data_IF_361421161789
#
_entry.id   IF_361421161789
#
_cell.length_a   1.000
_cell.length_b   1.000
_cell.length_c   1.000
_cell.angle_alpha   90.00
_cell.angle_beta   90.00
_cell.angle_gamma   90.00
#
_symmetry.space_group_name_H-M   'P 1'
#
loop_
_entity.id
_entity.type
_entity.pdbx_description
1 polymer ?
#
# COMPACT_ATOMS: atom_id res chain seq x y z
N UNK A 1 1.50 -1.22 29.24
CA UNK A 1 2.18 -2.10 28.18
C UNK A 1 2.31 -2.10 26.24
N UNK A 2 3.97 -2.12 26.00
CA UNK A 2 3.80 -2.17 24.42
C UNK A 2 3.95 -3.24 24.39
N UNK A 3 2.57 -4.31 24.29
CA UNK A 3 2.92 -5.35 23.33
C UNK A 3 4.01 -5.46 22.69
N UNK A 4 4.88 -6.21 22.14
CA UNK A 4 6.25 -6.24 21.73
C UNK A 4 5.74 -6.45 20.00
N UNK A 5 5.37 -5.66 19.35
CA UNK A 5 5.21 -6.08 17.39
C UNK A 5 6.33 -6.74 17.41
N UNK A 6 6.11 -8.01 17.37
CA UNK A 6 7.77 -8.65 17.55
C UNK A 6 8.51 -9.82 16.53
N UNK A 7 7.62 -9.33 15.44
CA UNK A 7 8.89 -10.01 13.94
C UNK A 7 8.39 -9.50 12.22
N UNK A 8 7.64 -8.38 12.74
CA UNK A 8 7.02 -8.12 11.47
C UNK A 8 7.81 -7.20 10.62
N UNK A 9 8.25 -7.54 9.16
CA UNK A 9 8.77 -7.07 8.16
C UNK A 9 7.92 -6.81 7.11
N UNK A 10 7.49 -4.90 6.99
CA UNK A 10 6.60 -4.58 6.27
C UNK A 10 7.90 -3.57 5.45
N UNK A 11 7.37 -4.43 4.22
CA UNK A 11 7.68 -3.66 2.93
C UNK A 11 7.07 -2.37 2.70
N UNK A 12 7.39 -1.25 2.37
CA UNK A 12 6.86 -0.27 1.68
C UNK A 12 7.23 0.37 0.25
N UNK A 13 6.46 -0.26 -0.62
CA UNK A 13 7.03 0.49 -2.12
C UNK A 13 6.09 1.73 -2.73
N UNK A 14 7.30 2.55 -2.74
CA UNK A 14 6.89 3.76 -3.14
C UNK A 14 7.19 5.18 -2.20
N UNK A 15 8.20 6.04 -1.97
CA UNK A 15 8.15 6.93 -0.65
C UNK A 15 7.73 8.34 -0.73
N UNK A 16 6.61 8.39 -1.36
CA UNK A 16 5.95 9.31 -2.23
C UNK A 16 4.84 9.81 -1.28
N UNK A 17 3.96 10.46 -1.88
CA UNK A 17 2.64 11.23 -1.31
C UNK A 17 1.84 10.22 -0.34
N UNK A 18 1.61 9.28 -0.52
CA UNK A 18 1.23 7.60 0.34
C UNK A 18 2.32 7.36 1.18
N UNK A 19 3.67 7.07 0.72
CA UNK A 19 4.29 6.03 1.98
C UNK A 19 4.95 6.68 2.36
N UNK A 20 5.18 8.31 2.43
CA UNK A 20 5.53 8.96 3.44
C UNK A 20 4.98 9.18 4.95
N UNK A 21 3.52 8.99 4.84
CA UNK A 21 2.47 9.23 5.75
C UNK A 21 2.68 7.33 6.80
N UNK A 22 2.38 6.64 5.60
CA UNK A 22 2.72 5.36 5.96
C UNK A 22 3.74 5.24 6.96
N UNK A 23 4.82 5.44 6.11
CA UNK A 23 6.15 5.10 6.92
C UNK A 23 5.91 5.96 8.59
N UNK A 24 5.70 6.83 8.69
CA UNK A 24 5.96 7.91 9.82
C UNK A 24 4.75 7.33 10.41
N UNK A 25 3.43 6.65 10.31
CA UNK A 25 2.73 6.44 11.21
C UNK A 25 3.06 4.90 11.58
N UNK A 26 3.78 4.19 10.81
CA UNK A 26 4.46 2.94 10.96
C UNK A 26 5.39 2.66 12.08
N UNK A 27 6.37 3.85 12.02
CA UNK A 27 7.17 4.42 13.38
C UNK A 27 6.93 4.85 14.35
N UNK A 28 5.92 5.64 14.42
CA UNK A 28 5.08 6.11 15.62
C UNK A 28 4.10 5.09 16.45
N UNK A 29 3.78 4.18 16.01
CA UNK A 29 3.05 2.75 16.21
C UNK A 29 3.64 2.04 16.51
N UNK A 30 5.48 1.98 16.41
CA UNK A 30 5.93 1.06 17.09
C UNK A 30 6.70 -0.26 15.94
N UNK A 31 6.66 0.16 14.79
CA UNK A 31 7.01 -1.02 13.69
C UNK A 31 8.43 -0.75 14.08
N UNK A 32 9.23 -2.30 13.73
CA UNK A 32 10.75 -2.06 14.55
C UNK A 32 11.63 -2.24 13.00
N UNK A 33 10.72 -3.07 11.80
CA UNK A 33 11.89 -3.34 10.48
C UNK A 33 10.88 -3.05 9.53
N UNK A 34 11.53 -2.25 8.83
CA UNK A 34 10.47 -1.45 7.78
C UNK A 34 11.93 -1.29 6.55
N UNK A 35 11.03 -2.18 5.43
CA UNK A 35 12.01 -2.13 4.16
C UNK A 35 11.10 -1.01 3.11
N UNK A 36 11.88 -0.09 2.64
CA UNK A 36 11.64 0.71 1.73
C UNK A 36 12.10 0.59 0.13
N UNK A 37 11.27 1.08 -0.99
CA UNK A 37 11.61 0.81 -2.26
C UNK A 37 11.08 1.41 -3.07
N UNK A 38 12.12 2.84 -3.51
CA UNK A 38 11.50 3.39 -4.39
C UNK A 38 12.91 3.79 -5.51
N UNK A 39 12.72 4.48 -6.74
CA UNK A 39 13.52 4.54 -7.26
C UNK A 39 14.25 5.84 -7.57
N UNK A 40 13.22 6.84 -7.26
CA UNK A 40 13.36 8.45 -7.54
C UNK A 40 14.09 8.84 -6.92
N UNK A 41 14.51 10.31 -7.06
CA UNK A 41 15.31 11.35 -6.28
C UNK A 41 13.69 12.20 -5.70
N UNK A 42 14.43 12.62 -4.57
CA UNK A 42 13.28 14.10 -4.41
C UNK A 42 13.48 14.76 -5.23
N UNK A 43 12.50 15.55 -5.54
CA UNK A 43 12.02 17.13 -6.39
C UNK A 43 11.76 17.97 -6.09
N UNK A 44 11.63 19.35 -5.88
CA UNK A 44 11.10 20.40 -5.84
C UNK A 44 9.54 19.91 -5.53
N UNK A 45 8.94 19.63 -6.27
CA UNK A 45 7.76 18.96 -6.96
C UNK A 45 7.00 18.64 -5.61
N UNK A 46 8.13 17.37 -4.97
CA UNK A 46 7.66 16.47 -3.81
C UNK A 46 7.51 16.97 -2.57
N UNK A 47 8.18 18.34 -1.96
CA UNK A 47 8.01 18.88 -1.08
C UNK A 47 6.33 19.71 -0.77
N UNK A 48 5.81 19.72 -1.80
CA UNK A 48 4.37 20.33 -1.25
C UNK A 48 3.52 19.18 -0.15
N UNK A 49 4.56 17.74 -0.84
CA UNK A 49 3.23 16.51 -0.10
C UNK A 49 3.98 15.54 0.62
N UNK A 50 5.26 15.55 0.62
CA UNK A 50 5.92 14.79 0.97
C UNK A 50 6.71 15.14 2.24
N UNK A 51 6.41 15.71 3.65
CA UNK A 51 6.54 16.59 4.44
C UNK A 51 7.81 15.72 5.25
N UNK A 52 8.21 14.58 4.81
CA UNK A 52 9.75 14.26 5.48
C UNK A 52 11.09 15.07 4.86
N UNK A 53 10.75 15.32 3.61
CA UNK A 53 11.81 15.77 2.86
C UNK A 53 12.05 17.47 3.05
N UNK A 54 12.99 18.07 3.26
CA UNK A 54 13.33 19.21 2.68
C UNK A 54 14.23 19.93 1.94
N UNK A 55 14.74 21.47 1.42
CA UNK A 55 15.58 21.65 0.18
C UNK A 55 16.71 21.05 0.08
N UNK A 56 17.36 20.80 1.05
CA UNK A 56 18.95 19.88 1.42
C UNK A 56 18.35 18.55 0.58
N UNK A 57 17.60 17.76 0.74
CA UNK A 57 17.27 16.65 -0.02
C UNK A 57 17.19 16.38 -1.44
N UNK A 58 16.65 18.09 -2.14
CA UNK A 58 16.48 17.76 -3.35
C UNK A 58 17.86 17.18 -4.46
N UNK A 59 17.39 16.38 -4.98
CA UNK A 59 18.33 15.63 -6.11
C UNK A 59 18.72 14.12 -5.33
N UNK A 60 18.93 14.12 -3.93
CA UNK A 60 18.95 12.72 -3.17
C UNK A 60 17.81 11.50 -3.27
N UNK A 61 18.29 10.72 -3.20
CA UNK A 61 17.40 9.74 -3.24
C UNK A 61 16.15 9.39 -2.26
N UNK A 62 15.41 9.29 -2.48
CA UNK A 62 13.50 9.58 -1.60
C UNK A 62 14.45 8.46 -0.44
N UNK A 63 14.57 7.27 -0.62
CA UNK A 63 15.17 6.24 0.10
C UNK A 63 16.27 6.74 1.59
N UNK A 64 16.95 6.72 0.43
CA UNK A 64 18.11 7.65 1.67
C UNK A 64 17.61 8.56 2.55
N UNK A 65 17.00 9.56 2.22
CA UNK A 65 16.54 11.05 2.76
C UNK A 65 15.52 10.33 3.83
N UNK A 66 14.34 9.62 3.64
CA UNK A 66 13.62 8.69 4.28
C UNK A 66 13.95 8.04 5.70
N UNK A 67 15.03 7.04 5.13
CA UNK A 67 15.92 6.59 6.56
C UNK A 67 16.47 7.43 7.23
N UNK A 68 17.34 8.01 7.02
CA UNK A 68 17.94 8.85 7.42
C UNK A 68 16.97 10.45 8.37
N UNK A 69 15.83 10.86 8.22
CA UNK A 69 14.93 11.39 8.84
C UNK A 69 14.34 10.57 9.50
N UNK A 70 14.07 9.08 9.58
CA UNK A 70 13.38 8.14 10.51
C UNK A 70 14.58 7.57 12.14
N UNK A 71 16.25 7.36 11.19
CA UNK A 71 17.10 7.32 12.37
C UNK A 71 17.26 8.56 13.41
N UNK A 72 16.78 9.71 12.81
CA UNK A 72 17.09 10.96 13.86
C UNK A 72 16.02 10.98 14.82
N UNK A 73 14.67 10.42 14.73
CA UNK A 73 13.20 10.73 15.00
C UNK A 73 12.81 9.34 15.60
N UNK A 74 13.42 8.51 15.49
CA UNK A 74 12.73 7.05 15.54
C UNK A 74 13.90 6.11 15.77
N UNK A 75 14.61 5.84 16.42
CA UNK A 75 15.95 5.14 16.86
C UNK A 75 15.87 4.02 16.80
N UNK A 76 14.98 3.55 17.16
CA UNK A 76 14.47 2.11 17.57
C UNK A 76 13.88 1.20 16.10
N UNK A 77 14.11 2.45 14.98
CA UNK A 77 12.82 1.70 14.12
C UNK A 77 14.46 1.28 12.86
N UNK A 78 14.41 -0.22 12.23
CA UNK A 78 15.68 -0.52 11.70
C UNK A 78 14.84 -0.56 10.03
N UNK A 79 15.34 0.45 9.08
CA UNK A 79 14.71 0.96 8.34
C UNK A 79 16.02 0.49 7.11
N UNK A 80 15.98 -0.72 6.14
CA UNK A 80 16.55 -1.27 4.82
C UNK A 80 16.13 -0.45 4.10
N UNK A 81 16.65 0.00 3.26
CA UNK A 81 16.35 1.40 1.81
C UNK A 81 17.23 0.61 0.88
N UNK A 82 16.34 0.36 -0.44
CA UNK A 82 16.72 0.23 -2.00
C UNK A 82 15.92 1.50 -2.88
N UNK A 83 17.22 2.21 -3.25
CA UNK A 83 16.81 3.31 -4.53
C UNK A 83 16.67 2.46 -5.61
N UNK A 84 15.72 1.21 -5.72
CA UNK A 84 15.56 0.86 -7.47
C UNK A 84 13.79 0.82 -7.93
N UNK A 85 13.97 0.67 -8.73
CA UNK A 85 12.48 0.14 -9.32
C UNK A 85 12.19 -1.16 -8.63
N UNK A 86 10.77 -1.72 -8.37
CA UNK A 86 10.25 -2.59 -8.07
C UNK A 86 9.51 -3.06 -9.62
N UNK A 87 10.39 -3.94 -10.02
CA UNK A 87 10.05 -4.88 -11.47
C UNK A 87 10.27 -6.18 -11.20
N UNK A 88 9.62 -7.32 -12.69
CA UNK A 88 9.72 -8.64 -12.72
C UNK A 88 11.12 -9.03 -12.24
N UNK A 89 12.08 -8.85 -12.46
CA UNK A 89 13.32 -9.54 -11.64
C UNK A 89 13.29 -9.43 -10.33
N UNK A 90 12.72 -8.17 -9.72
CA UNK A 90 13.40 -8.45 -8.16
C UNK A 90 12.08 -8.35 -7.40
N UNK A 91 10.71 -8.50 -7.64
CA UNK A 91 9.67 -7.95 -6.85
C UNK A 91 9.33 -9.66 -6.00
N UNK A 92 9.38 -10.59 -6.78
CA UNK A 92 9.44 -12.30 -5.76
C UNK A 92 10.29 -11.99 -4.88
N UNK A 93 11.42 -11.76 -4.99
CA UNK A 93 12.54 -11.46 -3.19
C UNK A 93 12.04 -10.74 -2.70
N UNK A 94 11.81 -9.49 -2.78
CA UNK A 94 11.34 -8.60 -1.79
C UNK A 94 9.95 -9.02 -1.47
N UNK A 95 9.02 -9.31 -1.88
CA UNK A 95 7.57 -9.67 -1.34
C UNK A 95 7.73 -10.93 -0.44
N UNK A 96 8.48 -12.04 -1.18
CA UNK A 96 8.64 -13.23 -0.25
C UNK A 96 9.84 -13.31 1.15
N UNK A 97 10.60 -11.96 1.32
CA UNK A 97 11.11 -11.69 2.18
C UNK A 97 10.50 -10.65 3.41
N UNK A 98 9.11 -10.50 2.88
CA UNK A 98 8.12 -9.36 3.94
C UNK A 98 6.95 -10.51 4.45
N UNK A 99 6.29 -9.96 5.42
CA UNK A 99 5.18 -10.34 6.23
C UNK A 99 4.23 -9.55 6.28
N UNK A 100 4.52 -8.25 5.54
CA UNK A 100 2.98 -7.65 4.94
C UNK A 100 3.93 -6.26 3.85
N UNK A 101 2.91 -5.95 2.47
CA UNK A 101 3.29 -5.21 1.89
C UNK A 101 2.31 -4.10 1.59
N UNK A 102 2.77 -3.10 1.87
CA UNK A 102 1.81 -1.57 1.65
C UNK A 102 2.45 -1.14 0.25
N UNK A 103 1.78 -0.88 -0.96
CA UNK A 103 1.47 -0.64 -2.36
C UNK A 103 1.39 0.77 -2.03
N UNK A 104 2.26 1.74 -1.88
CA UNK A 104 2.21 3.23 -1.94
C UNK A 104 2.52 3.72 -3.27
N UNK A 105 3.06 3.11 -4.35
CA UNK A 105 3.44 3.22 -5.89
C UNK A 105 2.06 4.34 -6.41
N UNK A 106 2.47 5.40 -7.73
CA UNK A 106 1.51 5.81 -8.35
C UNK A 106 1.48 5.03 -9.41
N UNK A 107 2.53 4.15 -9.96
CA UNK A 107 2.71 3.69 -11.43
C UNK A 107 1.49 2.31 -11.26
N UNK A 108 0.02 2.21 -12.23
CA UNK A 108 -0.36 1.40 -12.35
C UNK A 108 -0.30 -0.28 -12.50
N UNK A 109 0.84 -0.18 -13.66
CA UNK A 109 2.14 -1.23 -13.47
C UNK A 109 2.45 -1.64 -12.38
N UNK A 110 3.15 -1.07 -11.50
CA UNK A 110 3.60 -1.50 -10.54
C UNK A 110 2.55 -2.20 -9.36
N UNK A 111 1.73 -1.53 -9.39
CA UNK A 111 0.23 -1.87 -8.68
C UNK A 111 -0.63 -3.24 -8.95
N UNK A 112 -0.27 -4.07 -10.27
CA UNK A 112 -0.52 -4.96 -10.48
C UNK A 112 0.64 -5.73 -10.43
N UNK A 113 1.44 -5.52 -10.72
CA UNK A 113 3.25 -6.35 -10.42
C UNK A 113 3.30 -6.42 -9.08
N UNK A 114 2.60 -5.66 -8.00
CA UNK A 114 2.58 -5.96 -6.68
C UNK A 114 1.72 -7.35 -6.21
N UNK A 115 0.31 -6.77 -6.61
CA UNK A 115 -0.77 -8.19 -6.60
C UNK A 115 -0.39 -9.33 -7.17
N UNK A 116 0.09 -9.54 -8.43
CA UNK A 116 0.44 -10.54 -8.78
C UNK A 116 1.43 -11.35 -7.84
N UNK A 117 2.72 -10.84 -7.49
CA UNK A 117 3.27 -10.72 -6.69
C UNK A 117 2.90 -11.42 -5.53
N UNK A 118 2.16 -10.72 -4.74
CA UNK A 118 1.75 -10.96 -2.98
C UNK A 118 1.06 -12.33 -3.68
N UNK A 119 -0.18 -11.92 -4.25
CA UNK A 119 -0.76 -13.24 -4.53
C UNK A 119 -0.18 -14.89 -4.72
N UNK A 120 0.78 -14.69 -5.56
CA UNK A 120 1.78 -16.22 -5.81
C UNK A 120 2.67 -16.32 -4.35
N UNK A 121 3.08 -15.30 -3.73
CA UNK A 121 3.56 -15.46 -2.45
C UNK A 121 3.04 -15.51 -1.26
N UNK A 122 2.00 -15.58 -1.49
CA UNK A 122 0.91 -15.73 -0.47
C UNK A 122 1.05 -14.60 0.84
N UNK A 123 1.44 -13.23 0.60
CA UNK A 123 2.04 -12.28 1.50
C UNK A 123 0.53 -11.26 1.33
N UNK A 124 0.32 -10.97 2.28
CA UNK A 124 -1.26 -10.06 2.57
C UNK A 124 -0.28 -8.67 2.14
N UNK A 125 -1.60 -7.56 1.49
CA UNK A 125 -0.82 -6.48 1.06
C UNK A 125 -1.96 -5.66 1.00
N UNK A 126 -1.46 -4.39 1.72
CA UNK A 126 -2.76 -3.14 1.10
C UNK A 126 -2.23 -2.28 -0.29
N UNK A 127 -3.28 -2.32 -1.24
CA UNK A 127 -3.31 -1.26 -2.05
C UNK A 127 -3.91 0.19 -1.53
N UNK A 128 -3.07 0.93 -2.04
CA UNK A 128 -3.37 2.87 -2.40
C UNK A 128 -3.21 3.03 -3.27
N UNK A 129 -4.27 4.16 -3.72
CA UNK A 129 -4.68 4.85 -4.80
C UNK A 129 -4.92 6.24 -4.49
N UNK A 130 -4.62 7.37 -5.37
CA UNK A 130 -5.22 8.73 -5.61
C UNK A 130 -5.04 9.59 -6.46
N UNK A 131 -6.26 9.62 -7.32
CA UNK A 131 -5.97 10.63 -7.93
C UNK A 131 -6.96 12.30 -8.12
N UNK A 132 -6.46 12.91 -8.23
CA UNK A 132 -7.23 14.37 -7.85
C UNK A 132 -7.74 14.36 -5.91
N UNK A 133 -9.31 14.66 -5.68
CA UNK A 133 -9.62 14.68 -4.61
C UNK A 133 -10.37 13.32 -3.76
N UNK A 134 -10.06 12.37 -4.67
CA UNK A 134 -10.21 10.87 -4.37
C UNK A 134 -9.36 9.94 -4.03
N UNK A 135 -9.02 9.27 -3.00
CA UNK A 135 -8.07 8.08 -2.60
C UNK A 135 -9.21 7.31 -2.20
N UNK A 136 -8.30 6.04 -2.49
CA UNK A 136 -8.86 4.60 -2.16
C UNK A 136 -7.69 3.46 -1.53
N UNK A 137 -8.18 2.71 -0.75
CA UNK A 137 -7.75 1.82 -0.33
C UNK A 137 -8.14 0.38 0.30
N UNK A 138 -7.10 -0.63 -0.04
CA UNK A 138 -8.25 -1.93 -0.12
C UNK A 138 -6.65 -3.13 0.44
N UNK A 139 -7.41 -3.74 1.57
CA UNK A 139 -6.30 -5.19 2.06
C UNK A 139 -6.62 -6.26 1.22
N UNK A 140 -5.72 -6.92 0.89
CA UNK A 140 -5.81 -8.24 -0.52
C UNK A 140 -4.98 -9.46 1.20
N UNK A 141 -5.64 -10.23 1.69
CA UNK A 141 -5.43 -11.31 2.02
C UNK A 141 -5.27 -12.48 0.75
N UNK A 142 -4.53 -13.30 0.28
CA UNK A 142 -4.15 -14.08 -0.98
C UNK A 142 -5.09 -15.41 -0.32
N UNK A 143 -5.94 -15.76 -1.44
CA UNK A 143 -6.61 -17.12 -1.08
C UNK A 143 -7.92 -16.66 -0.30
N UNK A 144 -8.10 -15.73 0.27
CA UNK A 144 -9.64 -15.22 1.59
C UNK A 144 -10.04 -14.50 0.91
N UNK A 145 -9.62 -12.95 0.49
CA UNK A 145 -10.17 -12.27 -0.63
C UNK A 145 -10.29 -11.47 -1.79
N UNK A 146 -10.91 -10.54 -2.31
CA UNK A 146 -11.18 -10.27 -3.45
C UNK A 146 -9.94 -9.54 -3.88
N UNK A 147 -8.55 -9.80 -5.47
CA UNK A 147 -7.98 -9.24 -4.99
C UNK A 147 -7.85 -7.93 -5.76
N UNK A 148 -6.89 -7.22 -6.38
CA UNK A 148 -7.12 -6.00 -7.46
C UNK A 148 -7.51 -6.01 -8.63
N UNK A 149 -6.98 -7.26 -8.92
CA UNK A 149 -7.71 -7.93 -10.29
C UNK A 149 -9.33 -8.15 -10.43
N UNK A 150 -10.05 -8.66 -9.46
CA UNK A 150 -10.97 -8.75 -9.00
C UNK A 150 -11.85 -7.54 -9.28
N UNK A 151 -11.34 -6.32 -8.91
CA UNK A 151 -11.99 -4.97 -9.00
C UNK A 151 -11.19 -4.20 -10.85
N UNK A 152 -10.44 -4.59 -10.87
CA UNK A 152 -9.47 -3.39 -11.49
C UNK A 152 -9.05 -4.97 -12.53
N UNK A 153 -9.61 -5.62 -13.93
CA UNK A 153 -9.37 -6.41 -14.44
C UNK A 153 -7.64 -6.56 -15.36
N UNK A 154 -7.51 -5.34 -15.77
CA UNK A 154 -6.05 -4.62 -16.29
C UNK A 154 -5.70 -3.31 -16.04
N UNK A 155 -4.24 -3.49 -15.92
CA UNK A 155 -4.59 -1.94 -16.25
C UNK A 155 -4.86 -0.99 -16.51
N UNK A 156 -5.03 0.31 -16.62
CA UNK A 156 -5.56 1.18 -17.56
C UNK A 156 -4.40 1.43 -18.65
N UNK A 157 -5.02 2.05 -20.01
CA UNK A 157 -4.11 2.52 -20.80
C UNK A 157 -3.28 3.54 -20.37
N UNK A 158 -2.70 3.98 -22.21
CA UNK A 158 -1.41 5.27 -21.34
C UNK A 158 -2.05 6.54 -21.41
N UNK A 159 -3.78 6.45 -22.08
CA UNK A 159 -3.99 8.09 -22.35
C UNK A 159 -5.07 8.07 -21.12
N UNK A 160 -5.25 6.55 -20.14
CA UNK A 160 -5.90 6.92 -19.17
C UNK A 160 -4.48 7.29 -17.80
N UNK A 161 -3.72 6.82 -17.90
CA UNK A 161 -2.69 7.02 -17.30
C UNK A 161 -2.05 8.43 -17.16
N UNK A 162 -1.95 8.98 -18.59
CA UNK A 162 -1.42 10.69 -18.85
C UNK A 162 -2.40 11.36 -18.27
N UNK A 163 -3.64 11.20 -18.61
CA UNK A 163 -4.95 12.07 -17.43
C UNK A 163 -5.01 12.23 -15.83
N UNK A 164 -4.17 11.12 -15.36
CA UNK A 164 -4.22 10.83 -14.22
C UNK A 164 -3.18 11.60 -13.76
N UNK A 165 -2.36 11.76 -14.37
CA UNK A 165 -0.92 12.02 -13.87
C UNK A 165 -1.35 14.14 -14.05
N UNK A 166 -1.61 14.14 -15.29
CA UNK A 166 -2.11 15.81 -15.30
C UNK A 166 -3.10 16.33 -14.17
N UNK A 167 -3.49 15.11 -13.84
CA UNK A 167 -5.23 15.62 -13.03
C UNK A 167 -3.87 15.79 -11.43
N UNK A 168 -3.37 15.37 -10.93
CA UNK A 168 -2.36 16.09 -10.05
C UNK A 168 -3.32 15.15 -8.35
N UNK A 169 -2.84 15.29 -7.58
CA UNK A 169 -3.04 14.77 -6.32
C UNK A 169 -2.84 15.78 -5.08
N UNK A 170 -3.92 15.85 -4.39
CA UNK A 170 -4.20 16.55 -3.09
C UNK A 170 -3.36 15.85 -1.99
N UNK A 171 -2.18 16.44 -1.73
CA UNK A 171 -1.29 16.13 -0.53
C UNK A 171 -2.20 15.50 0.84
N UNK A 172 -3.47 16.22 1.58
CA UNK A 172 -4.02 15.63 2.59
C UNK A 172 -4.54 14.42 1.99
N UNK A 173 -5.16 14.54 0.75
CA UNK A 173 -5.90 13.18 0.40
C UNK A 173 -5.01 11.87 0.45
N UNK A 174 -3.75 11.94 -0.23
CA UNK A 174 -2.69 10.76 -0.22
C UNK A 174 -2.45 10.75 0.89
N UNK A 175 -2.07 11.79 2.38
CA UNK A 175 -1.84 11.39 3.83
C UNK A 175 -2.99 10.41 4.42
N UNK A 176 -4.10 11.13 3.99
CA UNK A 176 -5.16 10.25 4.48
C UNK A 176 -5.29 8.55 4.46
N UNK A 177 -4.72 7.87 2.85
CA UNK A 177 -4.93 6.79 2.42
C UNK A 177 -3.70 6.60 3.04
N UNK A 178 -2.32 6.97 3.12
CA UNK A 178 -1.02 6.23 3.65
C UNK A 178 -1.54 6.47 4.85
N UNK A 179 -2.07 6.91 6.04
CA UNK A 179 -2.22 6.33 7.22
C UNK A 179 -3.35 5.71 7.24
N UNK A 180 -4.38 5.19 6.53
CA UNK A 180 -5.22 4.16 6.36
C UNK A 180 -4.29 2.82 6.03
N UNK A 181 -3.33 2.76 4.96
CA UNK A 181 -2.35 1.54 4.90
C UNK A 181 -1.72 1.41 6.33
N UNK A 182 -0.94 2.40 6.73
CA UNK A 182 -0.55 2.02 7.92
C UNK A 182 -1.52 1.27 9.01
N UNK A 183 -2.32 1.62 8.97
CA UNK A 183 -3.15 1.17 10.46
C UNK A 183 -3.80 -0.37 9.82
N UNK A 184 -3.86 -0.79 8.76
CA UNK A 184 -3.89 -2.25 8.06
C UNK A 184 -2.67 -2.85 8.58
N UNK A 185 -1.68 -2.40 8.16
CA UNK A 185 -0.04 -3.14 8.16
C UNK A 185 -0.09 -3.39 9.81
N UNK A 186 -0.05 -2.40 10.52
CA UNK A 186 -0.15 -2.68 11.86
C UNK A 186 -1.56 -3.59 12.61
N UNK A 187 -2.47 -3.24 12.13
CA UNK A 187 -3.52 -4.13 12.77
C UNK A 187 -2.86 -6.09 11.89
N UNK A 188 -2.51 -5.89 11.25
CA UNK A 188 -2.03 -7.64 10.06
C UNK A 188 -0.69 -7.93 11.49
N UNK A 189 0.25 -7.10 11.80
CA UNK A 189 1.59 -7.33 12.44
C UNK A 189 1.02 -7.90 13.98
N UNK A 190 -0.37 -7.47 14.56
CA UNK A 190 -0.47 -7.63 15.52
C UNK A 190 -1.68 -8.79 15.79
N UNK A 191 -1.82 -9.89 14.63
CA UNK A 191 -2.62 -10.97 14.15
C UNK A 191 -3.91 -10.58 14.30
N UNK A 192 -4.61 -8.92 14.13
CA UNK A 192 -5.81 -8.78 14.29
C UNK A 192 -5.83 -8.79 12.62
N UNK A 193 -7.33 -8.86 12.25
CA UNK A 193 -7.83 -8.81 10.68
C UNK A 193 -7.90 -7.74 10.61
N UNK A 194 -7.45 -7.50 9.05
CA UNK A 194 -7.19 -5.54 8.71
C UNK A 194 -8.70 -5.32 8.63
N UNK A 195 -9.26 -4.22 8.71
CA UNK A 195 -10.57 -3.66 8.39
C UNK A 195 -10.85 -3.58 6.99
N UNK A 196 -10.10 -3.46 6.07
CA UNK A 196 -10.24 -3.30 4.75
C UNK A 196 -10.09 -4.71 3.70
N UNK A 197 -9.90 -6.12 5.01
CA UNK A 197 -9.91 -7.00 4.03
C UNK A 197 -11.06 -7.72 3.13
N UNK A 198 -11.18 -7.71 1.85
CA UNK A 198 -12.00 -7.48 0.96
C UNK A 198 -13.09 -6.84 0.78
N UNK A 199 -12.34 -5.56 1.13
CA UNK A 199 -13.50 -4.46 0.93
C UNK A 199 -12.61 -3.05 0.30
N UNK A 200 -13.24 -2.24 0.07
CA UNK A 200 -12.52 -1.39 -0.93
C UNK A 200 -12.79 0.10 -0.18
N UNK A 201 -12.14 0.96 0.71
CA UNK A 201 -12.26 2.21 1.23
C UNK A 201 -12.09 3.39 -0.09
N UNK A 202 -13.28 4.38 -0.42
CA UNK A 202 -12.96 5.18 -1.27
C UNK A 202 -13.21 6.47 -0.30
N UNK A 203 -12.37 7.15 -0.25
CA UNK A 203 -12.49 8.77 0.61
C UNK A 203 -12.63 9.82 -0.71
N UNK A 204 -13.39 10.29 -0.87
CA UNK A 204 -13.85 11.54 -1.62
C UNK A 204 -13.25 12.98 -0.57
N UNK A 205 -12.77 13.85 -1.03
CA UNK A 205 -12.18 15.16 -0.33
C UNK A 205 -12.98 16.33 -1.10
N UNK A 206 -13.77 16.30 -1.88
CA UNK A 206 -14.75 16.77 -2.89
C UNK A 206 -15.91 17.63 -1.81
N UNK A 207 -16.16 18.95 -1.45
CA UNK A 207 -17.13 18.91 -0.60
C UNK A 207 -17.36 18.75 0.66
N UNK A 208 -17.94 18.03 0.94
CA UNK A 208 -17.77 18.05 2.61
C UNK A 208 -16.88 17.19 2.94
N UNK A 209 -16.49 16.18 2.10
CA UNK A 209 -15.82 14.86 2.54
C UNK A 209 -16.98 13.91 2.91
N UNK A 210 -16.53 12.60 2.05
CA UNK A 210 -17.20 11.33 2.30
C UNK A 210 -16.45 9.80 2.10
N UNK A 211 -16.68 9.09 3.05
CA UNK A 211 -16.33 7.73 3.16
C UNK A 211 -17.07 7.17 3.27
N UNK A 212 -16.71 6.25 1.84
CA UNK A 212 -17.26 5.04 1.82
C UNK A 212 -16.51 3.52 1.63
N UNK A 213 -17.07 2.65 2.44
CA UNK A 213 -16.34 1.34 2.51
C UNK A 213 -17.36 0.25 1.79
N UNK A 214 -17.27 -0.56 0.33
CA UNK A 214 -17.89 -1.28 -0.26
C UNK A 214 -16.90 -2.71 -0.50
N UNK A 215 -17.74 -3.55 0.07
CA UNK A 215 -17.80 -4.90 -0.12
C UNK A 215 -17.41 -5.56 -1.19
N UNK A 216 -16.23 -6.71 -1.98
CA UNK A 216 -15.64 -6.92 -3.13
C UNK A 216 -15.29 -8.26 -2.92
N UNK A 217 -16.22 -8.71 -4.02
CA UNK A 217 -16.35 -10.88 -3.93
C UNK A 217 -15.38 -11.14 -4.92
N UNK A 218 -14.67 -11.66 -5.05
CA UNK A 218 -13.90 -12.22 -5.80
C UNK A 218 -14.29 -12.98 -7.15
N UNK A 219 -13.53 -12.12 -8.33
CA UNK A 219 -14.13 -12.39 -9.41
C UNK A 219 -14.08 -13.83 -10.26
N UNK A 220 -14.76 -14.63 -10.64
CA UNK A 220 -14.94 -15.68 -11.16
C UNK A 220 -13.65 -16.15 -11.98
N UNK A 221 -13.05 -16.87 -12.13
CA UNK A 221 -12.03 -17.42 -12.87
C UNK A 221 -10.50 -16.12 -12.56
N UNK A 222 -10.93 -15.31 -12.04
CA UNK A 222 -9.28 -14.83 -11.07
C UNK A 222 -8.60 -15.75 -10.67
N UNK A 223 -6.99 -15.42 -10.81
CA UNK A 223 -5.83 -16.34 -10.49
C UNK A 223 -5.84 -16.42 -8.98
N UNK A 224 -6.59 -15.31 -8.35
CA UNK A 224 -6.19 -15.09 -6.75
C UNK A 224 -6.53 -16.19 -5.81
N UNK A 225 -7.52 -16.92 -6.48
CA UNK A 225 -7.35 -18.61 -5.57
C UNK A 225 -8.69 -18.38 -4.51
N UNK A 226 -8.91 -17.03 -4.34
CA UNK A 226 -10.22 -16.68 -3.48
C UNK A 226 -11.88 -17.18 -3.76
N UNK A 227 -11.92 -17.18 -5.24
CA UNK A 227 -13.46 -17.86 -5.90
C UNK A 227 -13.35 -19.05 -5.48
N UNK A 228 -12.56 -20.36 -4.98
CA UNK A 228 -12.70 -21.23 -4.94
C UNK A 228 -13.12 -21.57 -3.15
N UNK A 229 -13.37 -20.47 -2.26
CA UNK A 229 -13.65 -20.71 -0.91
C UNK A 229 -15.32 -20.32 -0.96
N UNK A 230 -15.58 -19.68 -2.17
CA UNK A 230 -17.62 -19.45 -2.19
C UNK A 230 -18.59 -20.30 -2.23
N UNK A 231 -18.21 -21.66 -2.50
CA UNK A 231 -19.40 -22.78 -2.98
C UNK A 231 -19.22 -24.04 -1.89
N UNK A 232 -19.46 -23.14 -0.46
CA UNK A 232 -19.48 -24.51 0.70
C UNK A 232 -20.84 -23.92 1.65
N UNK A 233 -21.58 -22.96 1.55
CA UNK A 233 -22.57 -22.61 2.66
C UNK A 233 -24.02 -22.19 1.59
N UNK A 234 -24.44 -23.38 0.92
CA UNK A 234 -26.08 -22.73 0.81
C UNK A 234 -26.55 -24.66 0.18
N UNK A 235 -26.58 -25.70 1.15
CA UNK A 235 -27.03 -27.08 0.80
C UNK A 235 -27.40 -27.52 2.16
N UNK A 236 -27.97 -26.50 3.03
CA UNK A 236 -29.15 -27.67 4.04
C UNK A 236 -29.79 -26.64 4.91
N UNK A 237 -30.92 -26.94 4.40
CA UNK A 237 -32.24 -26.53 4.90
C UNK A 237 -33.42 -26.98 3.91
N UNK A 238 -33.86 -28.20 4.14
CA UNK A 238 -34.89 -28.75 3.37
C UNK A 238 -35.11 -30.46 3.74
N UNK A 239 -35.82 -30.28 4.90
CA UNK A 239 -37.10 -30.80 5.09
C UNK A 239 -37.52 -30.87 6.56
#
# INVERSE_FOLDING_TARGET
>A
MREDVATDRILIVGVGGLGVPALWSLARAGARRLTIVDPDPVEVSNLARQVIYRDRDIGKSKVDAASRWLGERFPGVKVEAHAVALDASNAARFVAAHDFVIDATDSPAAKFLINDTCIAARTPFVYGGVVRMTGQAMTVIPTETACIRCVFETPPDEEEIQSCREAGIVGPVAGAIGEMQAGEAMRASRAQKPLLSGKILTYDASGTGRVRITGVSPRPGCGCGASKLGHHESDSQGK
#
